data_IF_267549382216
#
_entry.id   IF_267549382216
#
_cell.length_a   1.000
_cell.length_b   1.000
_cell.length_c   1.000
_cell.angle_alpha   90.00
_cell.angle_beta   90.00
_cell.angle_gamma   90.00
#
_symmetry.space_group_name_H-M   'P 1'
#
loop_
_entity.id
_entity.type
_entity.pdbx_description
1 polymer ?
#
# COMPACT_ATOMS: atom_id res chain seq x y z
N UNK A 1 -2.34 1.38 -19.05
CA UNK A 1 -3.13 1.93 -18.17
C UNK A 1 -3.66 -0.01 -17.89
N UNK A 2 -3.28 -0.85 -16.77
CA UNK A 2 -4.09 -1.77 -16.06
C UNK A 2 -4.41 -1.63 -15.14
N UNK A 3 -5.51 -1.92 -14.69
CA UNK A 3 -5.91 -1.50 -12.99
C UNK A 3 -6.31 -2.99 -12.48
N UNK A 4 -6.15 -3.41 -11.58
CA UNK A 4 -6.11 -4.50 -10.95
C UNK A 4 -6.66 -4.01 -9.70
N UNK A 5 -7.68 -5.09 -8.46
CA UNK A 5 -8.11 -5.26 -7.20
C UNK A 5 -6.80 -5.48 -6.64
N UNK A 6 -6.62 -4.82 -5.64
CA UNK A 6 -5.85 -4.80 -3.93
C UNK A 6 -6.74 -6.05 -3.34
N UNK A 7 -5.97 -7.26 -3.28
CA UNK A 7 -7.20 -8.29 -2.16
C UNK A 7 -6.34 -7.84 -0.74
N UNK A 8 -4.83 -7.81 -0.54
CA UNK A 8 -3.81 -8.20 0.74
C UNK A 8 -3.17 -7.09 0.75
N UNK A 9 -2.78 -6.71 1.47
CA UNK A 9 -1.28 -5.68 1.27
C UNK A 9 -0.66 -5.99 2.94
N UNK A 10 0.71 -6.46 2.87
CA UNK A 10 1.29 -6.84 3.96
C UNK A 10 2.23 -5.76 4.04
N UNK A 11 2.96 -5.25 4.68
CA UNK A 11 4.58 -4.48 5.02
C UNK A 11 5.34 -5.60 5.33
N UNK A 12 6.48 -6.25 5.18
CA UNK A 12 7.63 -6.72 5.66
C UNK A 12 8.30 -5.84 5.61
N UNK A 13 8.76 -6.20 7.18
CA UNK A 13 9.84 -5.47 8.20
C UNK A 13 10.94 -6.33 9.10
N UNK A 14 12.19 -6.19 8.81
CA UNK A 14 13.24 -6.76 9.08
C UNK A 14 12.08 -8.96 9.18
N UNK A 15 12.17 -9.44 9.89
CA UNK A 15 11.62 -10.44 10.35
C UNK A 15 10.15 -10.86 10.39
N UNK A 16 9.73 -9.28 10.67
CA UNK A 16 7.64 -9.31 11.00
C UNK A 16 7.31 -8.71 9.76
N UNK A 17 6.28 -9.18 9.65
CA UNK A 17 5.09 -8.78 8.35
C UNK A 17 4.23 -8.06 8.78
N UNK A 18 3.54 -7.11 9.28
CA UNK A 18 2.86 -5.99 9.42
C UNK A 18 1.61 -6.53 8.77
N UNK A 19 0.35 -6.96 8.62
CA UNK A 19 -0.84 -7.34 7.90
C UNK A 19 -1.70 -5.55 8.19
N UNK A 20 -1.71 -5.29 6.63
CA UNK A 20 -2.70 -4.48 6.91
C UNK A 20 -4.00 -4.31 6.61
N UNK A 21 -5.05 -4.29 7.71
CA UNK A 21 -6.54 -4.21 7.22
C UNK A 21 -7.07 -3.53 6.12
N UNK A 22 -7.25 -4.33 4.84
CA UNK A 22 -8.02 -3.74 3.76
C UNK A 22 -9.13 -3.51 3.65
N UNK A 23 -10.15 -2.58 3.64
CA UNK A 23 -11.58 -2.36 3.59
C UNK A 23 -11.44 -2.56 1.87
N UNK A 24 -10.73 -2.27 1.19
CA UNK A 24 -10.70 -1.75 -0.32
C UNK A 24 -9.27 -1.51 -1.20
N UNK A 25 -9.42 -1.93 -2.21
CA UNK A 25 -8.00 -1.32 -2.67
C UNK A 25 -7.60 -1.44 -4.30
N UNK A 26 -6.83 -0.49 -4.43
CA UNK A 26 -6.54 -0.51 -5.93
C UNK A 26 -5.08 -0.87 -6.21
N UNK A 27 -4.61 -1.21 -7.71
CA UNK A 27 -3.48 -1.04 -7.79
C UNK A 27 -3.22 -0.95 -9.45
N UNK A 28 -2.63 0.40 -9.70
CA UNK A 28 -2.73 0.81 -10.96
C UNK A 28 -1.31 0.98 -11.74
N UNK A 29 -1.26 -0.27 -13.20
CA UNK A 29 0.30 -0.05 -13.30
C UNK A 29 0.23 0.81 -14.30
N UNK A 30 0.67 1.81 -14.26
CA UNK A 30 1.00 3.61 -15.13
C UNK A 30 0.99 3.17 -16.99
N UNK A 31 2.36 1.95 -16.56
CA UNK A 31 2.96 1.66 -18.13
C UNK A 31 3.50 2.95 -18.71
N UNK A 32 4.15 3.71 -17.69
CA UNK A 32 4.64 5.13 -18.15
C UNK A 32 6.34 4.48 -18.48
N UNK A 33 7.04 5.69 -18.96
CA UNK A 33 8.45 5.24 -19.68
C UNK A 33 9.14 5.27 -18.27
N UNK A 34 8.79 5.22 -16.85
CA UNK A 34 9.26 4.91 -15.82
C UNK A 34 8.82 3.30 -15.10
N UNK A 35 7.95 2.57 -15.50
CA UNK A 35 6.97 1.76 -15.15
C UNK A 35 6.59 2.12 -13.97
N UNK A 36 6.19 2.56 -13.69
CA UNK A 36 5.62 3.25 -12.17
C UNK A 36 4.15 2.35 -11.84
N UNK A 37 4.16 1.64 -10.57
CA UNK A 37 3.01 1.35 -9.96
C UNK A 37 2.35 2.38 -8.80
N UNK A 38 1.34 2.76 -8.77
CA UNK A 38 0.08 3.41 -7.90
C UNK A 38 -0.61 2.12 -7.22
N UNK A 39 -0.15 2.53 -5.91
CA UNK A 39 -1.23 1.65 -5.01
C UNK A 39 -1.89 2.70 -4.08
N UNK A 40 -3.25 2.12 -4.00
CA UNK A 40 -4.36 2.71 -3.30
C UNK A 40 -5.00 1.74 -2.44
N UNK A 41 -4.92 2.14 -0.99
CA UNK A 41 -5.06 1.17 -0.08
C UNK A 41 -5.87 2.35 0.90
N UNK A 42 -7.80 1.44 1.21
CA UNK A 42 -8.04 2.06 2.00
C UNK A 42 -8.29 1.05 3.04
N UNK A 43 -8.34 1.44 3.85
CA UNK A 43 -7.97 0.64 5.30
C UNK A 43 -8.63 1.12 6.84
N UNK A 44 -8.79 1.05 7.64
CA UNK A 44 -9.10 1.21 9.17
C UNK A 44 -7.83 2.53 9.48
N UNK A 45 -8.20 3.27 10.57
CA UNK A 45 -7.48 4.29 11.10
C UNK A 45 -6.47 3.16 12.28
N UNK A 46 -6.66 1.90 12.33
CA UNK A 46 -6.08 1.65 13.32
C UNK A 46 -4.03 1.51 13.38
N UNK A 47 -3.80 1.80 11.20
CA UNK A 47 -2.20 1.66 11.35
C UNK A 47 -2.05 3.12 10.89
N UNK A 48 -2.75 4.21 10.87
CA UNK A 48 -2.89 5.54 10.74
C UNK A 48 -1.34 6.13 11.35
N UNK A 49 -1.04 5.91 13.11
CA UNK A 49 0.53 6.12 13.54
C UNK A 49 1.61 5.26 12.23
N UNK A 50 1.22 4.20 12.57
CA UNK A 50 2.28 3.55 11.87
C UNK A 50 2.63 3.97 10.63
N UNK A 51 1.71 4.45 9.50
CA UNK A 51 1.80 4.42 8.19
C UNK A 51 2.46 6.45 8.18
N UNK A 52 1.59 7.07 9.18
CA UNK A 52 2.23 8.79 10.12
C UNK A 52 3.98 8.63 10.15
N UNK A 53 4.41 7.71 11.25
CA UNK A 53 5.95 7.86 11.48
C UNK A 53 6.64 7.23 9.95
N UNK A 54 6.51 6.18 9.07
CA UNK A 54 6.57 5.80 7.78
C UNK A 54 7.04 7.46 6.95
N UNK A 55 6.12 8.08 7.11
CA UNK A 55 5.97 9.13 5.97
C UNK A 55 6.38 10.43 6.45
N UNK A 56 7.08 10.60 7.88
CA UNK A 56 7.70 11.57 8.46
C UNK A 56 9.14 11.20 8.26
N UNK A 57 9.77 10.08 8.32
CA UNK A 57 11.19 9.71 7.92
C UNK A 57 11.49 9.53 6.76
N UNK A 58 10.69 9.84 5.75
CA UNK A 58 10.93 10.55 4.43
C UNK A 58 11.25 12.06 3.82
#
# INVERSE_FOLDING_TARGET
>A
MKTFKLFSLDVLEDDQSVVVPLVDGLVLNKEDDQSTWLLEAYTDLELYDYFNAIFKEQ
#
